data_IF_410638244524
#
_entry.id   IF_410638244524
#
_cell.length_a   1.000
_cell.length_b   1.000
_cell.length_c   1.000
_cell.angle_alpha   90.00
_cell.angle_beta   90.00
_cell.angle_gamma   90.00
#
_symmetry.space_group_name_H-M   'P 1'
#
loop_
_entity.id
_entity.type
_entity.pdbx_description
1 polymer ?
#
# COMPACT_ATOMS: atom_id res chain seq x y z
N UNK A 1 21.01 -35.50 -5.68
CA UNK A 1 20.63 -36.30 -5.23
C UNK A 1 18.96 -35.57 -4.68
N UNK A 2 17.82 -35.93 -5.35
CA UNK A 2 16.75 -35.79 -4.86
C UNK A 2 16.34 -36.42 -3.20
N UNK A 3 16.33 -35.24 -2.52
CA UNK A 3 16.05 -35.73 -1.05
C UNK A 3 14.50 -36.11 -1.36
N UNK A 4 13.79 -37.30 -1.06
CA UNK A 4 12.49 -37.43 -0.79
C UNK A 4 11.83 -36.62 0.55
N UNK A 5 10.43 -36.26 0.09
CA UNK A 5 10.17 -35.32 1.73
C UNK A 5 9.63 -36.57 2.70
N UNK A 6 10.18 -37.68 2.54
CA UNK A 6 9.67 -38.61 3.89
C UNK A 6 11.14 -38.58 4.46
N UNK A 7 12.33 -38.48 3.88
CA UNK A 7 13.57 -38.43 4.43
C UNK A 7 14.46 -37.13 5.70
N UNK A 8 13.45 -36.51 5.61
CA UNK A 8 13.40 -35.36 6.42
C UNK A 8 12.87 -35.12 7.50
N UNK A 9 13.69 -35.31 8.71
CA UNK A 9 13.29 -35.23 10.11
C UNK A 9 12.92 -34.00 10.52
N UNK A 10 11.73 -33.13 10.55
CA UNK A 10 11.74 -31.76 10.63
C UNK A 10 11.40 -31.06 11.97
N UNK A 11 11.84 -32.32 13.01
CA UNK A 11 11.86 -31.35 14.55
C UNK A 11 13.37 -31.62 14.58
N UNK A 12 14.16 -31.89 13.46
CA UNK A 12 15.56 -31.65 13.83
C UNK A 12 16.08 -30.80 13.21
N UNK A 13 15.18 -30.05 12.93
CA UNK A 13 15.58 -28.44 12.15
C UNK A 13 14.65 -27.24 12.44
N UNK A 14 14.12 -27.76 13.72
CA UNK A 14 13.67 -26.48 14.72
C UNK A 14 14.81 -25.61 15.36
N UNK A 15 14.84 -24.61 14.95
CA UNK A 15 15.94 -23.98 15.05
C UNK A 15 15.38 -22.55 16.22
N UNK A 16 16.28 -22.39 17.28
CA UNK A 16 16.81 -21.40 18.34
C UNK A 16 16.13 -20.13 18.01
N UNK A 17 15.27 -19.36 18.79
CA UNK A 17 14.76 -17.97 18.29
C UNK A 17 15.83 -16.79 17.85
N UNK A 18 17.24 -17.22 18.10
CA UNK A 18 18.37 -15.95 17.52
C UNK A 18 18.79 -16.79 15.74
N UNK A 19 18.64 -17.81 15.61
CA UNK A 19 19.02 -18.48 14.37
C UNK A 19 17.73 -18.00 13.66
N UNK A 20 16.87 -18.41 13.98
CA UNK A 20 15.56 -18.23 13.08
C UNK A 20 15.61 -16.93 12.11
N UNK A 21 16.37 -15.72 12.67
CA UNK A 21 16.70 -14.45 11.81
C UNK A 21 17.34 -14.79 11.19
N UNK A 22 18.44 -15.60 10.83
CA UNK A 22 19.60 -15.88 9.74
C UNK A 22 18.92 -16.17 8.68
N UNK A 23 18.10 -17.75 9.29
CA UNK A 23 16.92 -18.09 8.45
C UNK A 23 16.58 -17.58 7.53
N UNK A 24 15.50 -16.66 8.13
CA UNK A 24 14.25 -15.79 7.34
C UNK A 24 15.30 -14.72 6.76
N UNK A 25 16.47 -14.58 7.03
CA UNK A 25 17.18 -13.45 6.10
C UNK A 25 17.93 -14.13 4.88
N UNK A 26 18.20 -15.43 4.96
CA UNK A 26 18.73 -16.70 3.95
C UNK A 26 17.41 -16.82 3.04
N UNK A 27 16.42 -17.27 3.43
CA UNK A 27 15.17 -17.34 2.62
C UNK A 27 15.20 -16.03 2.01
N UNK A 28 14.79 -14.58 2.44
CA UNK A 28 14.59 -13.60 1.62
C UNK A 28 15.44 -13.23 0.71
N UNK A 29 16.69 -13.62 0.88
CA UNK A 29 17.95 -13.53 -0.28
C UNK A 29 17.95 -14.31 -1.37
N UNK A 30 17.67 -15.54 -1.31
CA UNK A 30 17.27 -16.32 -1.84
C UNK A 30 16.15 -16.65 -2.86
N UNK A 31 14.71 -16.05 -1.90
CA UNK A 31 13.68 -15.39 -2.62
C UNK A 31 13.37 -14.09 -3.50
N UNK A 32 14.41 -13.30 -3.08
CA UNK A 32 15.32 -11.71 -3.14
C UNK A 32 13.76 -11.30 -2.73
N UNK A 33 13.60 -11.16 -1.69
CA UNK A 33 12.03 -9.99 -0.60
C UNK A 33 12.77 -9.19 -0.02
N UNK A 34 13.50 -9.14 -0.26
CA UNK A 34 14.62 -7.90 0.38
C UNK A 34 14.33 -6.45 -0.01
N UNK A 35 13.53 -5.67 0.88
CA UNK A 35 13.26 -4.47 0.44
C UNK A 35 13.94 -3.40 0.22
N UNK A 36 14.97 -3.46 0.76
CA UNK A 36 15.87 -2.02 0.50
C UNK A 36 17.69 -2.82 1.44
N UNK A 37 18.35 -3.20 0.20
CA UNK A 37 19.69 -3.49 0.76
C UNK A 37 20.55 -2.03 1.26
N UNK A 38 20.33 -1.03 1.41
CA UNK A 38 21.44 0.11 0.93
C UNK A 38 20.90 0.56 2.10
N UNK A 39 20.18 0.44 3.05
CA UNK A 39 19.83 0.25 4.52
C UNK A 39 20.34 -0.64 5.30
N UNK A 40 21.14 -1.65 5.11
CA UNK A 40 22.37 -2.50 5.45
C UNK A 40 23.30 -1.82 6.19
N UNK A 41 23.90 -0.94 6.23
CA UNK A 41 25.26 -0.24 6.10
C UNK A 41 25.31 0.99 6.80
N UNK A 42 23.61 1.14 7.38
CA UNK A 42 23.87 2.68 8.28
C UNK A 42 23.66 2.17 9.97
N UNK A 43 25.14 2.47 10.14
CA UNK A 43 25.40 2.60 11.64
C UNK A 43 23.97 3.57 12.28
N UNK A 44 23.74 2.67 13.42
CA UNK A 44 22.30 3.38 13.80
C UNK A 44 23.13 3.62 14.87
N UNK A 45 22.45 5.61 14.60
CA UNK A 45 23.70 6.33 16.08
C UNK A 45 22.30 6.54 16.71
N UNK A 46 21.06 6.57 16.54
CA UNK A 46 19.63 6.89 17.23
C UNK A 46 18.61 5.81 16.89
N UNK A 47 17.28 6.02 17.64
CA UNK A 47 16.54 5.47 17.78
C UNK A 47 15.54 5.12 16.03
N UNK A 48 15.51 6.30 15.61
CA UNK A 48 14.95 6.75 13.81
C UNK A 48 16.03 6.13 13.19
N UNK A 49 17.68 5.99 13.65
CA UNK A 49 18.52 4.99 12.58
C UNK A 49 18.18 3.75 12.63
N UNK A 50 17.63 3.21 13.59
CA UNK A 50 17.60 1.89 14.20
C UNK A 50 16.50 1.27 13.27
N UNK A 51 15.32 2.31 12.84
CA UNK A 51 13.76 2.11 12.34
C UNK A 51 14.72 1.51 11.08
N UNK A 52 14.64 2.99 10.47
CA UNK A 52 15.51 3.29 9.30
C UNK A 52 16.68 1.75 8.89
N UNK A 53 16.67 1.53 9.65
CA UNK A 53 18.00 0.64 8.96
C UNK A 53 17.69 -1.25 8.79
N UNK A 54 16.52 -1.44 9.76
CA UNK A 54 16.08 -3.13 9.69
C UNK A 54 15.16 -2.84 7.97
N UNK A 55 15.52 -4.17 7.96
CA UNK A 55 15.23 -4.87 6.77
C UNK A 55 13.53 -5.34 6.83
N UNK A 56 12.94 -5.11 6.01
CA UNK A 56 11.57 -5.37 6.81
C UNK A 56 11.33 -7.12 5.22
N UNK A 57 11.63 -8.07 6.41
CA UNK A 57 11.33 -9.51 5.26
C UNK A 57 9.70 -9.45 5.44
N UNK A 58 9.36 -10.36 4.29
CA UNK A 58 8.59 -10.51 3.67
C UNK A 58 8.10 -12.02 4.57
N UNK A 59 6.88 -11.97 5.54
CA UNK A 59 5.88 -13.42 6.25
C UNK A 59 5.76 -14.53 5.35
N UNK A 60 5.54 -15.34 6.30
CA UNK A 60 4.74 -16.77 5.61
C UNK A 60 3.74 -16.19 4.55
N UNK A 61 2.66 -15.51 4.75
CA UNK A 61 1.81 -15.15 3.77
C UNK A 61 1.90 -14.44 2.58
N UNK A 62 2.83 -13.36 2.87
CA UNK A 62 3.28 -12.68 1.85
C UNK A 62 4.18 -14.06 0.91
N UNK A 63 5.23 -14.19 1.57
CA UNK A 63 5.70 -15.11 0.79
C UNK A 63 5.52 -15.93 -0.06
N UNK A 64 3.95 -16.58 0.44
CA UNK A 64 3.09 -17.78 0.02
C UNK A 64 2.98 -17.04 -1.53
N UNK A 65 2.12 -15.92 -1.25
CA UNK A 65 1.61 -14.85 -2.24
C UNK A 65 2.53 -14.79 -3.91
N UNK A 66 3.45 -14.28 -3.22
CA UNK A 66 4.28 -13.76 -4.39
C UNK A 66 4.77 -15.27 -5.36
N UNK A 67 5.19 -16.51 -4.83
CA UNK A 67 5.72 -17.82 -5.06
C UNK A 67 3.96 -19.24 -5.39
N UNK A 68 3.10 -18.57 -4.83
CA UNK A 68 2.26 -19.13 -5.39
C UNK A 68 1.31 -18.98 -6.51
N UNK A 69 0.87 -19.92 -6.88
CA UNK A 69 0.11 -19.80 -8.56
C UNK A 69 -1.27 -20.10 -8.41
N UNK A 70 -1.83 -20.55 -7.00
CA UNK A 70 -2.94 -21.31 -7.06
C UNK A 70 -4.33 -20.54 -7.31
N UNK A 71 -4.07 -19.21 -6.86
CA UNK A 71 -5.41 -18.65 -7.02
C UNK A 71 -6.26 -18.50 -8.22
N UNK A 72 -7.52 -18.56 -8.45
CA UNK A 72 -8.71 -18.73 -9.64
C UNK A 72 -7.86 -17.27 -10.49
N UNK A 73 -8.99 -16.69 -11.35
CA UNK A 73 -8.98 -15.87 -12.52
C UNK A 73 -8.66 -14.26 -11.76
N UNK A 74 -9.39 -14.49 -10.48
CA UNK A 74 -8.99 -13.11 -9.90
C UNK A 74 -8.31 -13.17 -7.84
N UNK A 75 -7.29 -12.63 -7.93
CA UNK A 75 -6.75 -12.71 -6.67
C UNK A 75 -6.74 -11.32 -5.70
N UNK A 76 -7.57 -11.53 -4.77
CA UNK A 76 -7.69 -10.43 -3.83
C UNK A 76 -6.74 -10.42 -2.72
N UNK A 77 -6.02 -9.21 -2.41
CA UNK A 77 -5.56 -9.03 -1.02
C UNK A 77 -5.76 -7.78 -0.22
N UNK A 78 -6.17 -8.17 1.03
CA UNK A 78 -6.63 -7.23 2.23
C UNK A 78 -5.56 -7.17 2.81
N UNK A 79 -5.49 -5.88 3.25
CA UNK A 79 -4.62 -5.29 4.39
C UNK A 79 -4.45 -4.29 4.47
N UNK A 80 -3.95 -3.60 6.41
CA UNK A 80 -3.74 -2.63 6.30
C UNK A 80 -2.73 -1.52 5.82
N UNK A 81 -2.89 0.13 6.02
CA UNK A 81 -2.14 0.93 5.12
C UNK A 81 -1.15 0.51 6.23
N UNK A 82 0.77 -0.13 5.03
CA UNK A 82 1.26 -0.34 5.81
C UNK A 82 1.91 -1.63 5.85
N UNK A 83 1.34 -2.17 5.65
CA UNK A 83 0.85 -3.86 5.73
C UNK A 83 1.96 -4.98 4.36
N UNK A 84 2.25 -4.19 3.61
CA UNK A 84 2.90 -4.32 2.59
C UNK A 84 2.16 -4.96 1.20
N UNK A 85 1.04 -4.19 0.33
CA UNK A 85 0.25 -4.72 -0.26
C UNK A 85 1.39 -4.47 -1.72
N UNK A 86 1.52 -2.92 -1.57
CA UNK A 86 2.17 -2.57 -2.69
C UNK A 86 3.65 -3.21 -3.08
N UNK A 87 4.20 -3.72 -1.95
CA UNK A 87 5.46 -4.68 -1.95
C UNK A 87 5.11 -5.90 -2.44
N UNK A 88 4.07 -6.32 -2.44
CA UNK A 88 3.36 -7.48 -3.00
C UNK A 88 3.11 -7.86 -4.11
N UNK A 89 2.45 -6.79 -4.74
CA UNK A 89 1.91 -6.70 -6.07
C UNK A 89 3.15 -6.27 -6.99
N UNK A 90 4.07 -5.29 -6.49
CA UNK A 90 5.51 -5.67 -7.32
C UNK A 90 6.37 -6.91 -7.49
N UNK A 91 6.32 -7.43 -6.73
CA UNK A 91 6.84 -9.12 -6.90
C UNK A 91 6.46 -9.90 -7.47
N UNK A 92 5.08 -9.83 -7.35
CA UNK A 92 4.11 -10.58 -8.10
C UNK A 92 4.04 -9.99 -9.97
N UNK A 93 4.45 -8.94 -9.87
CA UNK A 93 4.68 -8.38 -11.58
C UNK A 93 5.83 -8.21 -11.56
N UNK A 94 7.16 -8.40 -11.18
CA UNK A 94 8.49 -8.81 -11.72
C UNK A 94 8.32 -10.06 -12.14
N UNK A 95 7.68 -10.91 -11.25
CA UNK A 95 7.71 -12.82 -11.22
C UNK A 95 7.05 -12.46 -12.45
N UNK A 96 5.80 -12.21 -12.86
CA UNK A 96 5.04 -12.22 -14.33
C UNK A 96 6.09 -11.71 -15.62
N UNK A 97 6.36 -10.55 -15.20
CA UNK A 97 7.30 -9.85 -16.38
C UNK A 97 8.27 -10.63 -16.57
N UNK A 98 8.58 -11.33 -16.05
CA UNK A 98 9.99 -11.84 -16.03
C UNK A 98 9.92 -13.20 -16.97
N UNK A 99 8.65 -13.79 -16.40
CA UNK A 99 8.31 -15.42 -17.02
C UNK A 99 7.55 -15.72 -17.97
N UNK A 100 6.54 -13.82 -18.34
CA UNK A 100 5.92 -14.04 -19.50
C UNK A 100 6.37 -12.75 -20.17
N UNK A 101 6.87 -13.10 -21.01
CA UNK A 101 7.41 -11.88 -22.13
C UNK A 101 6.88 -11.17 -23.06
N UNK A 102 6.13 -11.91 -24.05
CA UNK A 102 5.09 -11.70 -24.81
C UNK A 102 3.81 -10.98 -24.01
N UNK A 103 3.16 -11.15 -22.41
CA UNK A 103 2.21 -10.47 -22.10
C UNK A 103 2.26 -9.12 -21.94
N UNK A 104 1.04 -8.75 -22.24
CA UNK A 104 0.54 -7.25 -21.76
C UNK A 104 -0.24 -7.32 -20.15
N UNK A 105 0.86 -5.97 -19.61
CA UNK A 105 0.47 -6.15 -18.52
C UNK A 105 0.01 -4.80 -17.99
N UNK A 106 -0.89 -4.54 -17.46
CA UNK A 106 -1.02 -3.04 -16.71
C UNK A 106 -1.27 -2.90 -14.83
N UNK A 107 -0.37 -2.03 -14.20
CA UNK A 107 -0.24 -1.96 -12.75
C UNK A 107 -1.56 -0.03 -13.39
N UNK A 108 -2.43 -0.76 -12.18
CA UNK A 108 -3.09 0.89 -12.16
C UNK A 108 -3.60 0.96 -10.69
N UNK A 109 -3.37 2.55 -10.41
CA UNK A 109 -3.68 3.01 -9.02
C UNK A 109 -5.06 4.37 -9.33
N UNK A 110 -5.80 5.07 -8.45
CA UNK A 110 -6.87 5.65 -8.91
C UNK A 110 -6.45 6.89 -9.45
N UNK A 111 -5.47 7.63 -8.29
CA UNK A 111 -4.87 8.98 -8.95
C UNK A 111 -3.39 9.06 -9.43
N UNK A 112 -3.63 10.47 -10.54
CA UNK A 112 -2.13 10.71 -11.22
C UNK A 112 -0.99 10.40 -10.40
N UNK A 113 -0.83 11.03 -9.00
CA UNK A 113 0.39 11.31 -8.53
C UNK A 113 0.68 9.68 -7.93
N UNK A 114 -0.31 9.10 -7.66
CA UNK A 114 0.36 7.65 -7.14
C UNK A 114 0.83 6.77 -8.59
N UNK A 115 -0.26 6.99 -9.74
CA UNK A 115 0.51 6.49 -10.74
C UNK A 115 1.44 6.78 -11.27
N UNK A 116 2.05 8.44 -11.35
CA UNK A 116 3.37 8.64 -11.45
C UNK A 116 4.69 7.94 -10.67
N UNK A 117 3.90 7.68 -9.18
CA UNK A 117 5.19 7.50 -8.33
C UNK A 117 5.30 6.04 -8.51
N UNK A 118 4.21 5.26 -9.11
CA UNK A 118 4.72 3.94 -9.67
C UNK A 118 5.40 3.85 -10.85
N UNK A 119 5.27 4.68 -11.61
CA UNK A 119 6.14 4.79 -13.39
C UNK A 119 7.61 4.89 -13.30
N UNK A 120 7.92 5.71 -11.52
CA UNK A 120 9.14 5.67 -11.47
C UNK A 120 9.66 4.23 -10.52
N UNK A 121 8.88 4.23 -9.47
CA UNK A 121 9.10 2.46 -8.42
C UNK A 121 9.46 1.40 -8.78
N UNK A 122 8.59 1.61 -9.95
CA UNK A 122 8.59 0.24 -10.46
C UNK A 122 10.23 -0.32 -11.51
N UNK A 123 10.33 0.65 -12.37
CA UNK A 123 12.19 0.55 -12.37
C UNK A 123 12.97 0.49 -11.60
N UNK A 124 13.06 1.34 -10.43
CA UNK A 124 14.09 1.57 -9.28
C UNK A 124 13.89 -0.20 -8.61
N UNK A 125 12.63 -0.59 -8.82
CA UNK A 125 11.86 -2.02 -8.04
C UNK A 125 12.71 -3.00 -9.21
N UNK A 126 12.77 -2.73 -10.74
CA UNK A 126 13.35 -4.04 -11.03
C UNK A 126 14.67 -3.62 -11.30
N UNK A 127 15.16 -2.92 -11.20
CA UNK A 127 16.49 -2.83 -11.45
C UNK A 127 17.36 -3.25 -9.87
N UNK A 128 16.69 -2.96 -8.58
CA UNK A 128 16.83 -3.84 -7.61
C UNK A 128 17.03 -5.13 -7.33
N UNK A 129 15.86 -5.39 -7.97
CA UNK A 129 15.57 -7.22 -8.02
C UNK A 129 16.37 -7.97 -9.25
N UNK A 130 16.97 -6.44 -9.59
CA UNK A 130 18.52 -7.03 -10.84
C UNK A 130 17.43 -8.15 -12.60
N UNK A 131 16.46 -7.43 -12.32
CA UNK A 131 15.63 -7.75 -13.53
C UNK A 131 16.16 -7.26 -15.15
N UNK A 132 16.96 -8.90 -15.74
CA UNK A 132 17.78 -8.82 -17.02
C UNK A 132 17.07 -7.97 -18.21
N UNK A 133 15.64 -7.80 -18.03
CA UNK A 133 14.82 -7.45 -19.25
C UNK A 133 14.53 -6.25 -18.63
N UNK A 134 14.63 -5.05 -19.53
CA UNK A 134 14.14 -3.71 -19.99
C UNK A 134 12.65 -3.91 -20.08
N UNK A 135 12.14 -2.84 -19.28
CA UNK A 135 10.47 -2.52 -19.44
C UNK A 135 10.61 -1.96 -20.75
N UNK A 136 9.72 -2.33 -21.09
CA UNK A 136 8.56 -1.82 -22.50
C UNK A 136 7.46 -1.20 -22.32
N UNK A 137 7.55 -0.10 -22.01
CA UNK A 137 6.50 1.04 -21.84
C UNK A 137 5.68 0.97 -22.85
N UNK A 138 4.22 1.05 -22.71
CA UNK A 138 3.13 1.29 -23.65
C UNK A 138 2.94 0.00 -24.84
N UNK A 139 3.79 -0.79 -24.38
CA UNK A 139 3.75 -2.13 -25.56
C UNK A 139 3.30 -3.33 -24.09
N UNK A 140 4.10 -3.61 -23.57
CA UNK A 140 3.88 -5.14 -22.36
C UNK A 140 3.76 -4.63 -21.14
N UNK A 141 4.13 -3.40 -20.68
CA UNK A 141 4.10 -2.94 -19.80
C UNK A 141 3.15 -1.86 -19.56
N UNK A 142 2.26 -1.23 -18.56
CA UNK A 142 1.34 -0.05 -18.74
C UNK A 142 1.25 0.50 -17.29
N UNK A 143 1.09 1.34 -16.69
CA UNK A 143 1.05 2.40 -15.71
C UNK A 143 0.19 2.97 -16.26
N UNK A 144 -1.27 3.29 -15.32
CA UNK A 144 -2.40 3.91 -15.43
C UNK A 144 -2.67 4.66 -14.37
N UNK A 145 -3.40 5.92 -14.12
CA UNK A 145 -4.54 6.18 -13.36
C UNK A 145 -6.10 5.91 -13.74
N UNK A 146 -6.71 5.99 -13.06
CA UNK A 146 -7.88 5.37 -13.10
C UNK A 146 -8.85 5.63 -14.69
N UNK A 147 -9.06 7.36 -14.97
CA UNK A 147 -9.82 7.72 -16.08
C UNK A 147 -9.04 8.12 -17.07
N UNK A 148 -8.18 9.13 -17.14
CA UNK A 148 -7.45 8.90 -18.66
C UNK A 148 -8.04 10.65 -18.90
N UNK A 149 -7.11 11.17 -20.07
CA UNK A 149 -7.62 12.06 -20.89
C UNK A 149 -8.24 12.32 -22.61
N UNK A 150 -8.93 12.64 -22.89
CA UNK A 150 -9.75 12.37 -23.71
C UNK A 150 -8.87 12.56 -25.17
N UNK A 151 -7.91 13.25 -25.47
CA UNK A 151 -6.85 12.84 -26.35
C UNK A 151 -5.72 12.16 -26.12
N UNK A 152 -5.45 11.74 -25.11
CA UNK A 152 -4.27 10.71 -25.13
C UNK A 152 -4.82 9.24 -24.76
N UNK A 153 -4.86 8.31 -25.49
CA UNK A 153 -5.25 7.27 -25.35
C UNK A 153 -5.03 5.83 -24.14
N UNK A 154 -3.65 6.20 -24.55
CA UNK A 154 -2.80 5.62 -22.85
C UNK A 154 -2.84 6.17 -21.82
N UNK A 155 -3.30 7.64 -21.38
CA UNK A 155 -2.91 8.13 -20.42
C UNK A 155 -3.98 7.61 -18.77
N UNK A 156 -4.83 6.66 -19.15
CA UNK A 156 -5.50 6.09 -17.93
C UNK A 156 -5.73 4.72 -18.48
N UNK A 157 -6.57 3.87 -17.53
CA UNK A 157 -6.86 2.53 -17.48
C UNK A 157 -8.13 2.70 -18.14
N UNK A 158 -9.34 3.46 -17.97
CA UNK A 158 -10.51 3.72 -18.43
C UNK A 158 -10.36 3.95 -19.93
N UNK A 159 -9.08 4.97 -19.76
CA UNK A 159 -9.37 5.53 -21.75
C UNK A 159 -8.63 4.61 -22.11
N UNK A 160 -7.72 3.98 -22.00
CA UNK A 160 -7.17 2.73 -23.12
C UNK A 160 -8.20 1.73 -23.21
N UNK A 161 -8.92 1.49 -22.14
CA UNK A 161 -10.15 0.51 -22.43
C UNK A 161 -11.06 0.82 -23.54
N UNK A 162 -11.28 2.35 -23.41
CA UNK A 162 -12.65 2.48 -24.30
C UNK A 162 -11.43 2.33 -25.77
N UNK A 163 -10.24 2.74 -25.96
CA UNK A 163 -9.69 3.09 -26.79
C UNK A 163 -9.75 1.52 -27.88
N UNK A 164 -8.99 0.76 -27.09
CA UNK A 164 -9.14 -0.89 -27.53
C UNK A 164 -10.82 -1.38 -27.70
N UNK A 165 -10.94 -1.29 -27.41
CA UNK A 165 -13.03 -1.54 -27.61
C UNK A 165 -13.09 -0.52 -29.05
N UNK A 166 -12.60 0.31 -28.82
CA UNK A 166 -13.13 1.11 -29.86
C UNK A 166 -15.01 1.71 -29.15
N UNK A 167 -14.71 2.18 -28.07
CA UNK A 167 -16.09 2.56 -27.68
C UNK A 167 -16.36 4.07 -27.30
N UNK A 168 -17.34 4.86 -26.99
CA UNK A 168 -17.19 6.15 -26.55
C UNK A 168 -16.51 6.45 -24.97
N UNK A 169 -15.97 6.98 -25.10
CA UNK A 169 -14.83 8.08 -23.52
C UNK A 169 -15.36 8.97 -22.98
N UNK A 170 -16.13 8.72 -21.82
CA UNK A 170 -16.44 9.72 -20.85
C UNK A 170 -15.38 10.49 -20.32
N UNK A 171 -15.32 11.87 -20.42
CA UNK A 171 -14.38 12.59 -19.67
C UNK A 171 -14.85 12.87 -18.55
N UNK A 172 -13.96 13.45 -17.92
CA UNK A 172 -14.15 13.90 -16.51
C UNK A 172 -15.11 15.43 -16.29
N UNK A 173 -16.34 15.35 -16.23
CA UNK A 173 -17.33 16.01 -16.23
C UNK A 173 -18.08 15.41 -16.72
N UNK A 174 -18.46 14.46 -17.38
CA UNK A 174 -19.23 13.57 -18.29
C UNK A 174 -20.33 13.37 -17.62
N UNK A 175 -20.21 12.86 -16.37
CA UNK A 175 -20.69 12.19 -15.30
C UNK A 175 -19.91 11.49 -14.55
N UNK A 176 -20.94 10.50 -13.25
CA UNK A 176 -20.09 9.99 -12.45
C UNK A 176 -19.15 8.76 -12.74
N UNK A 177 -17.95 8.33 -12.35
CA UNK A 177 -16.99 7.28 -12.66
C UNK A 177 -17.64 5.63 -12.70
N UNK A 178 -18.50 5.17 -11.72
CA UNK A 178 -19.00 4.34 -11.38
C UNK A 178 -19.89 4.10 -12.70
N UNK A 179 -20.81 4.64 -13.26
CA UNK A 179 -21.91 4.85 -14.02
C UNK A 179 -21.19 5.14 -15.77
N UNK A 180 -19.89 5.61 -16.00
CA UNK A 180 -19.37 5.35 -16.48
C UNK A 180 -18.60 4.02 -17.29
N UNK A 181 -18.24 3.62 -16.06
CA UNK A 181 -17.52 2.20 -16.25
C UNK A 181 -18.16 1.22 -16.40
N UNK A 182 -19.76 2.00 -15.74
CA UNK A 182 -20.72 0.49 -16.16
C UNK A 182 -21.39 0.51 -17.47
N UNK A 183 -21.56 1.80 -18.13
CA UNK A 183 -21.57 2.08 -19.21
C UNK A 183 -20.77 1.25 -20.43
N UNK A 184 -19.32 1.46 -19.91
CA UNK A 184 -18.66 1.07 -20.90
C UNK A 184 -18.22 -0.57 -20.74
N UNK A 185 -19.14 -1.50 -19.70
CA UNK A 185 -19.38 -2.58 -19.77
C UNK A 185 -20.46 -3.22 -20.97
N UNK A 186 -21.53 -2.01 -20.60
CA UNK A 186 -22.63 -2.39 -21.53
C UNK A 186 -22.24 -2.36 -23.33
N UNK A 187 -20.97 -1.35 -23.30
CA UNK A 187 -21.03 -0.72 -24.62
C UNK A 187 -19.99 -2.29 -25.28
N UNK A 188 -19.16 -2.57 -24.33
CA UNK A 188 -18.12 -3.63 -25.04
C UNK A 188 -18.82 -4.77 -25.10
N UNK A 189 -19.97 -5.02 -24.17
CA UNK A 189 -21.21 -6.53 -24.46
C UNK A 189 -21.70 -6.25 -26.08
N UNK A 190 -22.22 -5.13 -26.45
CA UNK A 190 -23.01 -4.69 -27.44
C UNK A 190 -22.00 -4.70 -28.61
N UNK A 191 -20.63 -4.40 -28.32
CA UNK A 191 -19.47 -4.33 -29.48
C UNK A 191 -19.67 -5.62 -29.91
N UNK A 192 -19.63 -6.91 -29.87
CA UNK A 192 -19.57 -7.54 -30.36
C UNK A 192 -17.90 -8.39 -29.99
N UNK A 193 -17.32 -8.01 -29.51
CA UNK A 193 -15.84 -7.70 -28.75
C UNK A 193 -15.65 -8.10 -28.00
N UNK A 194 -16.71 -8.55 -27.11
CA UNK A 194 -16.58 -8.86 -25.43
C UNK A 194 -15.42 -10.45 -25.30
N UNK A 195 -14.99 -10.96 -26.26
CA UNK A 195 -14.10 -12.27 -26.58
C UNK A 195 -12.79 -11.47 -26.23
N UNK A 196 -12.52 -10.75 -27.04
CA UNK A 196 -10.95 -9.98 -27.03
C UNK A 196 -10.88 -9.74 -25.72
N UNK A 197 -9.82 -10.03 -25.20
CA UNK A 197 -9.11 -9.27 -24.07
C UNK A 197 -7.91 -8.18 -24.02
N UNK A 198 -7.89 -7.19 -24.06
CA UNK A 198 -7.54 -5.81 -24.29
C UNK A 198 -5.81 -6.22 -23.31
N UNK A 199 -5.68 -7.06 -21.92
CA UNK A 199 -4.34 -7.21 -21.53
C UNK A 199 -4.78 -8.41 -20.89
N UNK A 200 -3.46 -9.10 -20.48
CA UNK A 200 -3.38 -10.77 -19.73
C UNK A 200 -2.93 -10.36 -18.36
N UNK A 201 -3.18 -9.79 -17.63
CA UNK A 201 -3.05 -9.42 -16.27
C UNK A 201 -2.87 -7.70 -15.92
N UNK A 202 -3.75 -7.61 -14.99
CA UNK A 202 -3.87 -6.51 -14.34
C UNK A 202 -3.77 -6.34 -12.52
N UNK A 203 -3.01 -4.82 -12.14
CA UNK A 203 -2.88 -5.43 -10.76
C UNK A 203 -3.20 -3.69 -10.70
N UNK A 204 -4.44 -3.97 -9.36
CA UNK A 204 -5.36 -2.96 -9.29
C UNK A 204 -4.71 -2.72 -7.59
N UNK A 205 -4.03 -1.09 -7.32
CA UNK A 205 -3.17 -1.08 -5.87
C UNK A 205 -4.44 0.19 -5.30
N UNK A 206 -4.36 0.29 -3.84
CA UNK A 206 -5.38 0.53 -3.38
C UNK A 206 -7.13 0.82 -3.93
N UNK A 207 -7.72 -0.55 -3.85
CA UNK A 207 -8.72 -0.92 -4.77
C UNK A 207 -9.76 -0.12 -4.14
N UNK A 208 -9.89 0.77 -2.44
CA UNK A 208 -10.92 0.88 -1.97
C UNK A 208 -11.45 2.30 -2.75
N UNK A 209 -10.41 2.91 -3.43
CA UNK A 209 -10.83 3.68 -3.54
C UNK A 209 -11.22 4.06 -5.44
N UNK A 210 -11.58 2.54 -5.93
CA UNK A 210 -12.20 2.32 -6.89
C UNK A 210 -13.67 1.90 -6.30
N UNK A 211 -14.63 2.41 -8.06
CA UNK A 211 -15.99 2.11 -7.73
C UNK A 211 -15.79 0.17 -7.65
N UNK A 212 -16.56 -0.45 -7.70
CA UNK A 212 -17.02 -1.69 -8.12
C UNK A 212 -17.42 -1.87 -9.60
N UNK A 213 -17.96 -1.38 -10.18
CA UNK A 213 -17.52 -1.78 -11.91
C UNK A 213 -16.21 -1.02 -12.28
N UNK A 214 -15.79 -0.40 -12.22
CA UNK A 214 -14.24 -0.10 -12.62
C UNK A 214 -13.44 -1.74 -12.65
N UNK A 215 -13.37 -2.59 -11.40
CA UNK A 215 -12.80 -3.34 -11.03
C UNK A 215 -14.03 -4.87 -11.87
N UNK A 216 -14.36 -4.77 -12.42
CA UNK A 216 -15.58 -5.91 -13.00
C UNK A 216 -15.46 -5.16 -14.09
N UNK A 217 -15.21 -4.09 -14.81
CA UNK A 217 -14.17 -3.29 -16.33
C UNK A 217 -12.51 -4.21 -16.33
N UNK A 218 -12.62 -3.81 -15.13
CA UNK A 218 -10.77 -4.48 -15.67
C UNK A 218 -10.79 -6.14 -15.90
N UNK A 219 -11.61 -6.91 -14.91
CA UNK A 219 -11.87 -8.74 -14.26
C UNK A 219 -12.24 -8.84 -16.16
N UNK A 220 -13.29 -8.18 -17.02
CA UNK A 220 -13.77 -8.34 -18.10
C UNK A 220 -12.64 -7.94 -19.22
N UNK A 221 -11.47 -7.19 -19.31
CA UNK A 221 -11.14 -7.14 -19.84
C UNK A 221 -9.75 -8.03 -20.08
N UNK A 222 -9.47 -8.40 -18.76
CA UNK A 222 -8.30 -9.38 -18.36
C UNK A 222 -8.28 -10.80 -19.05
N UNK A 223 -7.14 -10.89 -19.59
CA UNK A 223 -7.62 -12.81 -20.25
C UNK A 223 -6.95 -13.76 -19.12
N UNK A 224 -6.05 -13.55 -18.57
CA UNK A 224 -5.20 -14.29 -17.66
C UNK A 224 -5.53 -14.77 -16.08
N UNK A 225 -5.26 -13.12 -15.38
CA UNK A 225 -5.47 -12.66 -14.28
C UNK A 225 -5.59 -11.51 -13.73
N UNK A 226 -5.84 -11.13 -12.80
CA UNK A 226 -6.68 -9.97 -12.15
C UNK A 226 -5.76 -9.78 -10.34
N UNK A 227 -4.88 -8.70 -10.17
CA UNK A 227 -4.87 -8.90 -8.87
C UNK A 227 -5.39 -7.55 -8.12
N UNK A 228 -5.72 -8.07 -7.03
CA UNK A 228 -6.61 -6.53 -6.38
C UNK A 228 -6.13 -6.28 -5.10
N UNK A 229 -5.21 -5.34 -5.04
CA UNK A 229 -4.88 -5.28 -3.35
C UNK A 229 -5.64 -3.83 -2.72
N UNK A 230 -6.37 -4.27 -1.15
CA UNK A 230 -7.36 -2.98 -0.57
C UNK A 230 -6.77 -3.08 0.71
N UNK A 231 -7.00 -1.77 1.30
CA UNK A 231 -7.10 -1.38 3.11
C UNK A 231 -8.38 -1.81 3.32
N UNK A 232 -8.30 -2.79 4.36
CA UNK A 232 -9.78 -3.14 5.14
C UNK A 232 -10.21 -2.01 5.53
N UNK A 233 -9.74 -1.05 6.33
CA UNK A 233 -10.32 0.03 7.01
C UNK A 233 -10.46 1.46 6.42
N UNK A 234 -9.92 1.24 5.44
CA UNK A 234 -10.35 2.76 4.54
C UNK A 234 -11.49 2.59 3.55
N UNK A 235 -12.09 1.33 3.68
CA UNK A 235 -13.47 1.40 3.25
C UNK A 235 -14.37 1.11 4.32
N UNK A 236 -14.84 2.54 4.84
CA UNK A 236 -15.17 2.70 5.64
C UNK A 236 -17.27 2.37 5.42
N UNK A 237 -17.23 2.17 4.33
CA UNK A 237 -18.85 2.91 4.14
C UNK A 237 -19.08 1.06 3.72
N UNK A 238 -18.32 0.10 3.42
CA UNK A 238 -18.69 -1.07 3.62
C UNK A 238 -18.81 -2.24 4.81
N UNK A 239 -19.57 -3.34 5.34
CA UNK A 239 -19.09 -4.29 6.37
C UNK A 239 -17.55 -4.90 6.11
N UNK A 240 -16.85 -4.82 6.79
CA UNK A 240 -15.28 -5.27 6.66
C UNK A 240 -15.59 -6.87 6.74
N UNK A 241 -16.24 -7.73 7.08
CA UNK A 241 -16.79 -8.90 6.85
C UNK A 241 -16.94 -9.56 5.45
N UNK A 242 -17.34 -8.73 5.20
CA UNK A 242 -17.70 -8.98 3.37
C UNK A 242 -16.28 -8.66 2.68
N UNK A 243 -15.90 -7.74 2.97
CA UNK A 243 -14.04 -7.34 2.10
C UNK A 243 -14.02 -8.97 2.69
N UNK A 244 -12.95 -8.99 3.74
CA UNK A 244 -12.14 -10.57 4.39
C UNK A 244 -12.92 -11.44 3.94
N UNK A 245 -14.16 -11.90 3.85
CA UNK A 245 -14.61 -13.28 3.57
C UNK A 245 -14.23 -13.41 2.01
N UNK A 246 -13.93 -12.40 1.23
CA UNK A 246 -13.87 -12.38 -0.18
C UNK A 246 -12.24 -12.28 -0.64
N UNK A 247 -11.84 -12.19 0.53
CA UNK A 247 -10.12 -12.08 0.24
C UNK A 247 -9.23 -13.42 0.15
N UNK A 248 -8.50 -13.54 -0.52
CA UNK A 248 -7.60 -15.06 -0.80
C UNK A 248 -6.45 -14.66 -0.19
N UNK A 249 -5.63 -13.54 0.47
CA UNK A 249 -5.06 -13.22 1.29
C UNK A 249 -5.69 -12.47 2.53
N UNK A 250 -5.16 -12.24 3.62
CA UNK A 250 -5.25 -10.86 4.98
C UNK A 250 -3.98 -10.82 5.78
N UNK A 251 -3.96 -9.80 4.82
CA UNK A 251 -2.19 -8.92 5.75
C UNK A 251 -2.72 -8.40 7.30
N UNK A 252 -2.87 -9.16 8.07
CA UNK A 252 -2.77 -8.95 9.64
C UNK A 252 -1.72 -7.83 9.94
N UNK A 253 -0.33 -7.84 9.74
CA UNK A 253 0.95 -7.12 9.98
C UNK A 253 0.41 -5.73 9.65
N UNK A 254 1.17 -4.70 10.01
CA UNK A 254 1.27 -3.46 9.62
C UNK A 254 2.84 -2.90 10.31
N UNK A 255 3.84 -2.82 9.07
CA UNK A 255 5.01 -2.44 9.24
C UNK A 255 6.04 -1.75 9.23
N UNK A 256 4.66 -0.46 8.79
CA UNK A 256 5.16 0.83 8.41
C UNK A 256 5.01 1.92 9.87
N UNK A 257 3.68 1.31 10.85
CA UNK A 257 3.43 1.99 11.45
C UNK A 257 3.79 1.85 12.89
N UNK A 258 4.28 2.52 14.09
CA UNK A 258 4.26 1.47 15.38
C UNK A 258 2.77 1.54 15.82
N UNK A 259 2.66 0.40 16.75
CA UNK A 259 1.87 -0.49 16.90
C UNK A 259 0.99 0.64 17.83
N UNK A 260 1.17 1.44 19.14
CA UNK A 260 0.49 2.64 20.18
C UNK A 260 0.06 3.60 18.59
N UNK A 261 0.51 4.14 17.69
CA UNK A 261 0.10 5.10 16.70
C UNK A 261 -1.16 4.90 15.67
N UNK A 262 -0.52 3.60 15.46
CA UNK A 262 -1.68 2.25 14.56
C UNK A 262 -3.01 2.28 15.33
N UNK A 263 -3.05 2.12 16.55
CA UNK A 263 -3.85 1.66 17.50
C UNK A 263 -4.58 2.45 17.72
N UNK A 264 -4.51 4.44 17.87
CA UNK A 264 -4.99 5.82 18.29
C UNK A 264 -5.38 5.76 16.77
N UNK A 265 -4.94 5.81 15.68
CA UNK A 265 -5.56 5.94 14.04
C UNK A 265 -6.40 5.45 14.11
N UNK A 266 -6.77 4.11 14.25
CA UNK A 266 -7.61 3.23 13.90
C UNK A 266 -9.01 3.73 14.94
N UNK A 267 -8.50 4.04 16.12
CA UNK A 267 -9.80 4.64 17.27
C UNK A 267 -10.17 5.87 16.41
N UNK A 268 -9.54 6.92 16.51
CA UNK A 268 -9.89 8.09 16.05
C UNK A 268 -10.79 7.83 14.47
N UNK A 269 -10.46 6.87 13.63
CA UNK A 269 -11.43 6.42 12.31
C UNK A 269 -12.43 5.97 12.70
N UNK A 270 -12.24 4.92 13.70
CA UNK A 270 -13.88 4.18 13.42
C UNK A 270 -14.53 5.29 14.86
N UNK A 271 -14.06 6.28 15.03
CA UNK A 271 -14.80 7.05 16.00
C UNK A 271 -15.27 6.67 17.36
N UNK A 272 -14.43 5.82 18.24
CA UNK A 272 -14.43 4.80 19.14
C UNK A 272 -14.41 6.24 20.61
N UNK A 273 -14.02 7.19 20.35
CA UNK A 273 -14.27 8.54 20.80
C UNK A 273 -15.30 9.06 20.60
N UNK A 274 -16.46 9.08 20.38
CA UNK A 274 -17.60 9.67 19.75
C UNK A 274 -18.33 8.83 20.86
N UNK A 275 -19.89 9.26 21.08
CA UNK A 275 -20.82 8.81 21.98
C UNK A 275 -22.70 9.19 20.66
N UNK A 276 -22.62 8.26 20.34
CA UNK A 276 -22.34 6.81 20.67
C UNK A 276 -21.12 6.42 19.24
N UNK A 277 -20.19 5.13 19.53
CA UNK A 277 -19.51 4.64 18.72
C UNK A 277 -19.89 4.42 17.48
N UNK A 278 -19.16 5.42 16.60
CA UNK A 278 -19.46 5.29 15.01
C UNK A 278 -19.26 4.30 14.39
N UNK A 279 -18.82 3.32 14.75
CA UNK A 279 -17.98 1.83 14.37
C UNK A 279 -17.43 0.75 14.81
N UNK A 280 -18.17 -0.45 15.61
CA UNK A 280 -17.81 -1.49 16.28
C UNK A 280 -17.87 -2.67 15.55
N UNK A 281 -16.64 -2.85 15.32
CA UNK A 281 -16.14 -4.52 14.67
C UNK A 281 -16.85 -5.51 15.65
N UNK A 282 -16.92 -6.58 14.96
CA UNK A 282 -16.97 -8.42 15.31
C UNK A 282 -15.87 -8.50 15.70
N UNK A 283 -15.77 -9.56 16.56
CA UNK A 283 -14.56 -10.16 17.50
C UNK A 283 -13.41 -10.84 15.87
N UNK A 284 -14.36 -11.52 14.92
CA UNK A 284 -13.23 -12.16 14.02
C UNK A 284 -12.92 -11.06 13.30
N UNK A 285 -13.85 -9.99 12.97
CA UNK A 285 -12.98 -8.74 12.45
C UNK A 285 -12.02 -8.31 12.58
N UNK A 286 -11.96 -7.94 13.86
CA UNK A 286 -10.98 -7.50 14.56
C UNK A 286 -9.01 -8.36 14.50
N UNK A 287 -9.73 -9.61 14.93
CA UNK A 287 -8.28 -10.53 14.73
C UNK A 287 -7.97 -10.63 13.40
N UNK A 288 -9.19 -10.05 11.84
CA UNK A 288 -8.57 -10.22 10.77
C UNK A 288 -7.65 -8.64 10.72
N UNK A 289 -8.24 -7.74 11.54
CA UNK A 289 -7.25 -6.88 11.44
C UNK A 289 -6.30 -6.38 12.20
N UNK A 290 -5.56 -8.02 12.51
CA UNK A 290 -4.57 -8.26 13.74
C UNK A 290 -4.63 -7.68 15.01
N UNK A 291 -5.68 -7.48 15.46
CA UNK A 291 -5.99 -7.20 16.78
C UNK A 291 -6.31 -8.01 17.64
N UNK A 292 -5.71 -8.25 18.98
CA UNK A 292 -6.15 -9.46 19.52
C UNK A 292 -7.05 -9.05 20.64
N UNK A 293 -8.49 -9.39 20.50
CA UNK A 293 -9.78 -8.62 21.29
C UNK A 293 -9.58 -9.73 22.09
N UNK A 294 -10.23 -9.07 23.74
CA UNK A 294 -10.02 -9.95 25.05
C UNK A 294 -11.64 -8.99 25.85
N UNK A 295 -12.73 -9.76 26.42
CA UNK A 295 -13.81 -8.82 27.15
C UNK A 295 -13.39 -9.68 28.29
N UNK A 296 -13.79 -8.49 29.07
CA UNK A 296 -13.45 -8.28 30.65
C UNK A 296 -14.99 -8.24 31.34
N UNK A 297 -16.00 -8.86 31.41
CA UNK A 297 -17.21 -8.01 32.07
C UNK A 297 -17.72 -7.34 30.87
N UNK A 298 -18.01 -6.18 31.04
CA UNK A 298 -18.24 -5.14 29.85
C UNK A 298 -17.83 -4.49 29.27
N UNK A 299 -16.12 -4.61 29.46
CA UNK A 299 -15.43 -4.09 29.01
C UNK A 299 -14.80 -5.05 27.78
N UNK A 300 -13.86 -4.03 26.97
CA UNK A 300 -13.24 -5.03 25.98
C UNK A 300 -11.69 -4.69 26.21
N UNK A 301 -10.90 -5.20 26.10
CA UNK A 301 -9.42 -5.19 25.51
C UNK A 301 -8.98 -4.84 24.51
N UNK A 302 -8.60 -4.42 23.13
CA UNK A 302 -8.06 -4.49 22.46
C UNK A 302 -6.56 -4.31 22.21
N UNK A 303 -5.90 -4.91 22.08
CA UNK A 303 -4.30 -4.80 21.89
C UNK A 303 -3.84 -5.66 20.69
N UNK A 304 -2.52 -4.80 20.25
CA UNK A 304 -1.76 -5.76 19.09
C UNK A 304 -0.38 -6.25 19.50
N UNK A 305 0.51 -6.87 18.95
CA UNK A 305 1.73 -7.37 19.09
C UNK A 305 2.59 -6.51 18.51
N UNK A 306 3.62 -5.85 19.21
CA UNK A 306 5.01 -5.39 18.52
C UNK A 306 4.90 -6.15 17.47
N UNK A 307 5.58 -5.42 16.09
CA UNK A 307 6.06 -6.31 15.01
C UNK A 307 8.04 -6.18 15.43
N UNK A 308 8.63 -7.14 14.90
CA UNK A 308 9.78 -7.53 15.29
C UNK A 308 10.51 -6.52 14.47
N UNK A 309 9.75 -5.24 13.89
CA UNK A 309 10.84 -4.16 13.56
C UNK A 309 10.65 -3.31 14.48
N UNK A 310 9.92 -3.54 15.46
CA UNK A 310 9.56 -2.55 16.81
C UNK A 310 10.19 -3.21 18.00
N UNK A 311 10.47 -5.03 18.27
CA UNK A 311 10.54 -5.52 18.96
C UNK A 311 11.84 -4.80 19.85
N UNK A 312 13.31 -4.43 19.21
CA UNK A 312 14.27 -3.71 19.55
C UNK A 312 13.99 -2.92 20.21
N UNK A 313 12.43 -1.96 20.39
CA UNK A 313 12.58 -0.58 21.07
C UNK A 313 12.18 -1.06 22.14
N UNK A 314 12.94 -0.12 23.03
CA UNK A 314 12.84 -0.78 24.90
C UNK A 314 11.36 -0.56 24.85
N UNK A 315 11.12 -1.13 26.24
CA UNK A 315 9.49 -1.19 25.95
C UNK A 315 8.74 0.21 27.05
N UNK A 316 10.21 0.56 27.83
CA UNK A 316 9.73 1.88 28.34
C UNK A 316 10.32 3.61 27.50
N UNK A 317 10.59 2.84 26.33
CA UNK A 317 10.27 4.18 24.92
C UNK A 317 8.71 4.82 24.84
N UNK A 318 8.83 6.16 25.63
CA UNK A 318 7.63 6.77 25.29
C UNK A 318 7.80 7.03 23.62
N UNK A 319 7.17 6.48 23.23
CA UNK A 319 6.75 6.93 22.12
C UNK A 319 5.78 8.45 22.15
N UNK A 320 6.16 9.07 21.22
CA UNK A 320 5.44 10.56 21.21
C UNK A 320 4.52 10.31 20.36
N UNK A 321 2.73 10.31 20.60
CA UNK A 321 1.83 9.53 19.52
C UNK A 321 1.29 10.76 19.00
N UNK A 322 1.12 11.69 19.61
CA UNK A 322 0.34 12.65 19.63
C UNK A 322 0.60 13.85 20.12
N UNK A 323 0.16 15.32 19.81
CA UNK A 323 0.22 16.54 20.54
C UNK A 323 -0.51 17.05 20.12
N UNK A 324 -1.52 17.37 20.74
CA UNK A 324 -2.44 18.29 20.66
C UNK A 324 -2.32 19.69 20.95
N UNK A 325 -2.12 20.99 19.41
CA UNK A 325 -1.90 22.50 20.03
C UNK A 325 -3.35 22.71 20.23
N UNK A 326 -3.61 23.37 21.55
CA UNK A 326 -4.37 24.10 21.89
C UNK A 326 -4.90 25.65 21.47
N UNK A 327 -5.08 26.49 20.48
CA UNK A 327 -5.54 27.91 20.11
C UNK A 327 -5.44 28.07 18.43
N UNK A 328 -6.54 29.68 18.53
CA UNK A 328 -6.34 29.75 17.39
C UNK A 328 -5.09 30.14 16.44
N UNK A 329 -3.61 30.54 17.30
CA UNK A 329 -2.55 30.89 16.89
C UNK A 329 -1.50 29.99 16.10
N UNK A 330 -2.26 28.68 15.13
CA UNK A 330 -1.40 27.83 14.76
C UNK A 330 -1.14 28.59 13.37
N UNK A 331 -0.80 29.82 13.68
CA UNK A 331 0.09 29.98 12.36
C UNK A 331 1.40 28.74 11.51
N UNK A 332 2.04 29.07 10.16
CA UNK A 332 3.11 28.44 9.63
C UNK A 332 4.71 28.54 10.34
N UNK A 333 4.53 29.21 12.10
CA UNK A 333 5.38 29.62 12.63
C UNK A 333 5.21 28.30 13.48
N UNK A 334 4.38 28.41 13.79
CA UNK A 334 4.58 26.98 15.52
C UNK A 334 4.42 25.70 14.76
N UNK A 335 4.47 25.40 13.45
CA UNK A 335 4.41 24.01 12.86
C UNK A 335 6.19 23.46 12.41
N UNK A 336 7.20 25.37 12.55
CA UNK A 336 8.40 24.87 11.92
C UNK A 336 8.81 24.94 13.11
N UNK A 337 8.39 25.57 14.50
CA UNK A 337 9.01 25.30 15.82
C UNK A 337 8.68 23.46 16.29
N UNK A 338 7.93 23.26 15.42
CA UNK A 338 7.65 21.90 16.29
C UNK A 338 8.54 21.38 14.82
N UNK A 339 8.64 20.65 14.24
CA UNK A 339 9.74 20.68 12.84
C UNK A 339 11.39 20.74 13.43
N UNK A 340 11.49 21.93 14.13
CA UNK A 340 12.62 22.06 14.49
C UNK A 340 13.24 21.49 15.92
N UNK A 341 12.18 21.39 16.57
CA UNK A 341 11.97 20.51 18.24
C UNK A 341 12.08 18.90 17.97
N UNK A 342 11.33 18.57 16.44
CA UNK A 342 11.32 16.89 16.31
C UNK A 342 13.27 16.72 15.56
N UNK A 343 13.79 17.65 14.83
CA UNK A 343 15.15 17.86 14.20
C UNK A 343 16.36 17.48 15.21
N UNK A 344 15.68 18.40 16.03
CA UNK A 344 17.00 18.56 17.23
C UNK A 344 17.01 17.22 17.96
N UNK A 345 15.96 16.66 18.33
CA UNK A 345 15.64 15.35 19.26
C UNK A 345 16.47 14.33 17.90
N UNK A 346 16.62 14.24 16.47
CA UNK A 346 16.33 13.27 15.92
C UNK A 346 17.39 13.99 14.87
N UNK A 347 18.78 14.19 14.44
CA UNK A 347 19.69 14.83 13.86
C UNK A 347 20.00 14.38 12.39
N UNK A 348 19.45 13.18 12.00
CA UNK A 348 19.36 12.14 11.56
C UNK A 348 17.92 12.18 10.69
N UNK A 349 17.16 12.96 10.97
CA UNK A 349 15.85 13.36 10.10
C UNK A 349 16.29 14.18 8.87
N UNK A 350 15.32 13.73 7.88
CA UNK A 350 15.38 14.81 6.68
C UNK A 350 13.95 15.24 6.15
N UNK A 351 14.03 16.00 5.53
CA UNK A 351 12.59 16.79 4.57
C UNK A 351 11.76 15.50 4.56
N UNK A 352 12.33 14.33 3.57
CA UNK A 352 11.50 13.20 3.65
C UNK A 352 10.75 12.40 4.45
N UNK A 353 11.28 12.75 5.69
CA UNK A 353 10.67 11.96 7.01
C UNK A 353 8.68 12.41 7.54
N UNK A 354 8.61 14.06 7.10
CA UNK A 354 8.20 14.73 7.46
C UNK A 354 6.74 15.00 6.27
N UNK A 355 5.62 14.67 6.95
CA UNK A 355 4.41 15.11 5.85
C UNK A 355 3.56 16.05 6.82
N UNK A 356 3.00 17.51 6.05
CA UNK A 356 2.27 18.25 6.84
C UNK A 356 1.13 18.38 5.97
N UNK A 357 -0.06 17.38 6.31
CA UNK A 357 -1.97 16.87 5.93
C UNK A 357 -1.94 18.48 6.21
N UNK A 358 -3.04 19.30 5.05
CA UNK A 358 -4.54 20.25 5.75
C UNK A 358 -5.59 19.23 4.87
N UNK A 359 -6.34 19.57 5.88
CA UNK A 359 -7.47 18.94 6.33
C UNK A 359 -8.85 19.90 5.35
N UNK A 360 -8.77 20.74 5.22
CA UNK A 360 -9.05 22.43 4.69
C UNK A 360 -9.01 22.60 3.25
N UNK A 361 -9.91 22.67 2.26
CA UNK A 361 -9.74 22.99 0.87
C UNK A 361 -10.05 24.16 1.00
N UNK A 362 -9.57 25.25 1.80
CA UNK A 362 -9.95 26.85 1.64
C UNK A 362 -9.50 27.24 0.80
N UNK A 363 -9.54 28.40 -0.04
CA UNK A 363 -8.52 29.37 -0.65
C UNK A 363 -7.34 30.07 -0.19
N UNK A 364 -7.51 30.06 1.28
CA UNK A 364 -6.78 30.58 1.99
C UNK A 364 -5.29 29.67 2.38
N UNK A 365 -5.65 28.14 2.23
CA UNK A 365 -4.59 26.95 2.46
C UNK A 365 -3.37 27.23 1.40
N UNK A 366 -3.44 27.73 -0.18
CA UNK A 366 -2.80 27.86 -0.68
C UNK A 366 -1.73 29.36 -0.21
N UNK A 367 -2.16 30.09 0.73
CA UNK A 367 -1.35 31.29 0.92
C UNK A 367 -0.52 30.65 2.29
N UNK A 368 -1.04 29.91 3.27
CA UNK A 368 -0.55 29.05 4.32
C UNK A 368 0.70 28.57 3.98
N UNK A 369 0.15 27.27 3.01
CA UNK A 369 1.51 26.53 2.41
C UNK A 369 2.46 27.76 1.80
N UNK A 370 2.33 28.55 0.79
CA UNK A 370 3.53 29.10 0.76
C UNK A 370 4.22 29.70 1.99
N UNK A 371 3.39 30.09 2.84
CA UNK A 371 4.51 30.78 4.07
C UNK A 371 5.13 29.69 4.56
N UNK A 372 4.22 28.53 4.97
CA UNK A 372 5.31 27.60 5.50
C UNK A 372 6.30 26.45 4.77
N UNK A 373 6.10 26.86 3.34
CA UNK A 373 7.60 26.64 2.59
C UNK A 373 8.49 27.91 2.83
N UNK A 374 8.14 28.52 2.38
CA UNK A 374 9.21 30.02 2.81
C UNK A 374 9.82 29.62 3.88
N UNK A 375 9.22 29.57 5.25
CA UNK A 375 9.42 29.29 6.78
C UNK A 375 10.43 28.29 6.50
N UNK A 376 10.27 27.55 6.05
CA UNK A 376 11.01 26.02 6.56
C UNK A 376 11.92 25.77 5.72
N UNK A 377 12.13 26.43 4.45
CA UNK A 377 13.40 26.81 3.59
C UNK A 377 14.41 28.01 4.39
N UNK A 378 13.74 28.67 4.63
CA UNK A 378 14.43 29.75 5.79
C UNK A 378 15.37 29.38 6.81
N UNK A 379 15.06 28.48 7.81
CA UNK A 379 15.17 28.18 8.53
C UNK A 379 16.05 26.96 9.02
N UNK A 380 15.18 25.93 8.15
CA UNK A 380 16.03 24.58 8.16
C UNK A 380 16.97 24.11 6.60
N UNK A 381 16.94 24.94 5.42
CA UNK A 381 17.51 24.51 4.29
C UNK A 381 16.69 23.68 3.85
N UNK A 382 15.56 23.16 3.82
CA UNK A 382 14.81 22.20 3.15
C UNK A 382 13.59 22.54 1.81
N UNK A 383 13.64 21.93 0.95
CA UNK A 383 12.71 22.07 -0.14
C UNK A 383 11.89 21.46 0.16
N UNK A 384 10.43 21.92 0.08
CA UNK A 384 8.96 21.05 0.60
C UNK A 384 8.49 20.98 -0.74
N UNK A 385 7.79 19.51 -1.35
CA UNK A 385 7.04 19.90 -2.55
C UNK A 385 5.50 19.52 -1.79
N UNK A 386 4.36 20.33 -2.98
CA UNK A 386 3.57 20.21 -2.85
C UNK A 386 2.39 19.11 -3.76
N UNK A 387 1.93 18.07 -3.01
CA UNK A 387 1.21 17.18 -4.08
C UNK A 387 -0.04 17.09 -3.70
#
# INVERSE_FOLDING_TARGET
ESLSRNDIDFKKLEVETKESRVIDLIISLIVGSINDTSRINLEANNLLDTIKSKIILFDTDQTKFVFQSGFGKKSVIQGLAGSGKTELLLHKLKEIYSKNPDSRIAFTCFNKILASTMRTRIPEFFDFMRVEKQIEWGTKLFCFNSWGLTKEPFSGMYRYICHYYEIPFGGFGNGDFDALCKKAIADINNSGRADKKALDYVFIDESQDFPQSFIDLCEMVTSKKLYVAGDVFQNIFMPISDNVNRADIVLKKCYRTDPKNLMFSHALGMGLYEEPVLRWLKEPEWDSCGYKYKKVGDRVHLSRDPLRRFEDIPKNHKSTAVHLLEGTDNGPDKIVDIIIDIKERNPSLEQGDIAVIFLDAGGYIYEYIHSLKSKVKQQLGWDSNIS
#
